data_IF_640145916568
#
_entry.id   IF_640145916568
#
_cell.length_a   1.000
_cell.length_b   1.000
_cell.length_c   1.000
_cell.angle_alpha   90.00
_cell.angle_beta   90.00
_cell.angle_gamma   90.00
#
_symmetry.space_group_name_H-M   'P 1'
#
loop_
_entity.id
_entity.type
_entity.pdbx_description
1 polymer ?
#
# COMPACT_ATOMS: atom_id res chain seq x y z
N UNK A 1 30.89 -52.29 -15.51
CA UNK A 1 29.26 -52.74 -15.53
C UNK A 1 28.87 -52.51 -14.36
N UNK A 2 28.22 -51.62 -13.94
CA UNK A 2 27.76 -50.68 -12.97
C UNK A 2 26.25 -51.44 -12.62
N UNK A 3 25.80 -52.06 -11.70
CA UNK A 3 24.54 -52.47 -11.00
C UNK A 3 23.87 -51.27 -10.97
N UNK A 4 22.31 -51.07 -12.17
CA UNK A 4 21.51 -50.21 -12.01
C UNK A 4 20.92 -50.53 -10.62
N UNK A 5 20.73 -49.40 -9.88
CA UNK A 5 19.77 -49.42 -9.04
C UNK A 5 18.39 -48.78 -9.15
N UNK A 6 17.34 -50.30 -9.03
CA UNK A 6 16.32 -49.57 -9.09
C UNK A 6 15.61 -49.15 -7.87
N UNK A 7 14.67 -47.82 -8.44
CA UNK A 7 13.95 -47.18 -7.48
C UNK A 7 12.11 -47.93 -7.50
N UNK A 8 12.36 -48.34 -6.28
CA UNK A 8 10.90 -48.48 -6.14
C UNK A 8 10.09 -46.82 -6.50
N UNK A 9 8.52 -47.37 -6.51
CA UNK A 9 7.33 -46.56 -6.87
C UNK A 9 6.95 -46.25 -5.92
N UNK A 10 6.36 -44.93 -5.08
CA UNK A 10 6.56 -44.62 -3.87
C UNK A 10 4.38 -44.74 -4.08
N UNK A 11 3.84 -45.44 -3.10
CA UNK A 11 2.35 -45.84 -2.73
C UNK A 11 1.49 -44.02 -2.89
N UNK A 12 1.11 -44.07 -3.65
CA UNK A 12 0.29 -42.62 -3.81
C UNK A 12 -0.45 -42.41 -2.13
N UNK A 13 -0.72 -41.56 -1.60
CA UNK A 13 -1.51 -41.13 -0.50
C UNK A 13 -2.78 -40.69 -0.38
N UNK A 14 -3.93 -41.57 -0.10
CA UNK A 14 -5.46 -41.16 -0.20
C UNK A 14 -5.66 -40.30 0.54
N UNK A 15 -5.94 -38.97 0.49
CA UNK A 15 -6.52 -37.48 1.07
C UNK A 15 -8.29 -38.09 1.11
N UNK A 16 -8.08 -38.57 2.33
CA UNK A 16 -9.92 -38.42 2.62
C UNK A 16 -10.04 -37.33 2.60
N UNK A 17 -10.91 -36.92 1.98
CA UNK A 17 -11.66 -35.31 2.15
C UNK A 17 -12.79 -35.34 3.09
N UNK A 18 -13.24 -34.73 3.89
CA UNK A 18 -13.66 -34.80 5.33
C UNK A 18 -14.65 -33.68 5.42
N UNK A 19 -15.65 -34.07 4.99
CA UNK A 19 -16.71 -32.94 4.42
C UNK A 19 -16.98 -31.89 5.34
N UNK A 20 -17.26 -30.57 5.82
CA UNK A 20 -17.48 -29.89 6.86
C UNK A 20 -19.24 -29.84 6.89
N UNK A 21 -19.40 -30.07 7.96
CA UNK A 21 -21.57 -29.79 8.13
C UNK A 21 -21.88 -28.47 7.86
N UNK A 22 -23.10 -28.84 7.01
CA UNK A 22 -23.70 -27.18 6.44
C UNK A 22 -23.90 -26.60 7.68
N UNK A 23 -24.35 -25.45 7.39
CA UNK A 23 -24.64 -24.07 8.38
C UNK A 23 -26.38 -24.52 8.43
N UNK A 24 -26.90 -24.37 10.00
CA UNK A 24 -28.02 -24.13 10.34
C UNK A 24 -29.04 -22.67 9.55
N UNK A 25 -30.47 -23.01 9.18
CA UNK A 25 -30.65 -21.63 9.06
C UNK A 25 -30.83 -21.07 10.73
N UNK A 26 -30.31 -19.71 10.19
CA UNK A 26 -30.94 -18.63 11.13
C UNK A 26 -31.74 -17.94 11.81
N UNK A 27 -32.34 -17.67 12.48
CA UNK A 27 -33.72 -16.69 12.72
C UNK A 27 -33.98 -16.19 12.13
N UNK A 28 -35.39 -16.00 11.56
CA UNK A 28 -35.95 -14.94 11.19
C UNK A 28 -36.22 -13.61 12.06
N UNK A 29 -35.72 -12.28 11.20
CA UNK A 29 -36.23 -11.15 11.41
C UNK A 29 -37.22 -10.93 12.57
N UNK A 30 -37.32 -10.10 12.91
CA UNK A 30 -38.65 -9.32 14.08
C UNK A 30 -38.90 -8.08 13.53
N UNK A 31 -40.24 -7.59 13.04
CA UNK A 31 -41.18 -6.41 12.98
C UNK A 31 -40.78 -5.80 12.94
N UNK A 32 -40.27 -4.47 11.84
CA UNK A 32 -40.05 -3.18 12.66
C UNK A 32 -41.05 -2.59 13.60
N UNK A 33 -40.83 -1.69 14.45
CA UNK A 33 -41.39 -1.36 15.31
C UNK A 33 -41.79 0.58 14.36
N UNK A 34 -43.25 0.87 14.79
CA UNK A 34 -43.78 1.69 13.57
C UNK A 34 -43.40 3.36 13.83
N UNK A 35 -42.98 3.52 13.07
CA UNK A 35 -42.98 5.54 12.84
C UNK A 35 -43.90 6.12 13.49
N UNK A 36 -43.50 7.05 14.48
CA UNK A 36 -44.20 7.84 15.21
C UNK A 36 -44.18 9.18 14.35
N UNK A 37 -45.85 9.92 14.29
CA UNK A 37 -45.41 11.04 13.54
C UNK A 37 -43.94 12.03 13.55
N UNK A 38 -43.87 12.53 12.81
CA UNK A 38 -42.44 13.52 12.29
C UNK A 38 -42.69 14.59 12.50
N UNK A 39 -43.21 15.26 13.90
CA UNK A 39 -43.18 17.06 14.09
C UNK A 39 -42.01 17.77 13.22
N UNK A 40 -42.65 18.22 11.98
CA UNK A 40 -42.04 19.14 10.93
C UNK A 40 -41.67 20.23 12.03
N UNK A 41 -40.32 20.98 12.24
CA UNK A 41 -40.26 22.33 13.01
C UNK A 41 -40.47 23.23 11.81
N UNK A 42 -41.07 24.28 12.24
CA UNK A 42 -41.44 25.56 11.23
C UNK A 42 -40.19 25.87 10.73
N UNK A 43 -40.11 26.18 9.50
CA UNK A 43 -39.05 26.31 8.23
C UNK A 43 -38.73 28.10 8.55
N UNK A 44 -37.28 28.47 9.67
CA UNK A 44 -37.15 29.32 10.06
C UNK A 44 -36.38 29.81 8.66
N UNK A 45 -35.93 31.27 8.44
CA UNK A 45 -35.32 32.38 7.53
C UNK A 45 -33.84 31.18 7.07
N UNK A 46 -34.69 31.04 5.48
CA UNK A 46 -33.09 30.16 4.80
C UNK A 46 -31.90 31.47 4.99
N UNK A 47 -30.55 30.49 5.82
CA UNK A 47 -29.55 31.43 5.66
C UNK A 47 -29.10 31.51 3.92
N UNK A 48 -29.29 33.36 3.51
CA UNK A 48 -29.00 33.64 2.49
C UNK A 48 -27.32 33.05 2.06
N UNK A 49 -26.83 32.51 0.69
CA UNK A 49 -25.36 32.28 1.01
C UNK A 49 -25.33 33.97 0.48
N UNK A 50 -24.07 34.00 1.56
CA UNK A 50 -23.28 35.13 1.16
C UNK A 50 -22.26 34.97 0.43
N UNK A 51 -22.28 35.57 -1.25
CA UNK A 51 -21.53 35.32 -2.07
C UNK A 51 -20.28 35.88 -1.59
N UNK A 52 -19.31 35.82 -0.81
CA UNK A 52 -17.95 36.79 -0.90
C UNK A 52 -16.81 35.97 -0.24
N UNK A 53 -17.35 34.63 0.71
CA UNK A 53 -16.00 33.81 0.76
C UNK A 53 -15.36 33.31 0.05
N UNK A 54 -14.54 33.19 -1.11
CA UNK A 54 -14.04 32.73 -1.45
C UNK A 54 -12.54 31.73 -0.74
N UNK A 55 -12.93 30.27 -0.98
CA UNK A 55 -12.75 29.29 -0.52
C UNK A 55 -10.63 29.64 0.01
N UNK A 56 -10.47 30.05 1.04
CA UNK A 56 -9.09 30.51 1.57
C UNK A 56 -8.20 28.94 0.77
N UNK A 57 -7.24 29.27 0.14
CA UNK A 57 -6.66 27.81 -0.28
C UNK A 57 -5.89 27.67 1.23
N UNK A 58 -6.52 25.95 1.52
CA UNK A 58 -6.30 25.45 2.78
C UNK A 58 -4.48 24.70 2.23
N UNK A 59 -3.51 25.89 2.36
CA UNK A 59 -2.53 25.40 2.48
C UNK A 59 -2.05 24.22 2.97
N UNK A 60 -1.76 23.00 2.09
CA UNK A 60 -1.61 21.98 2.84
C UNK A 60 -0.37 22.09 3.97
N UNK A 61 -0.16 21.73 5.28
CA UNK A 61 1.13 22.41 5.83
C UNK A 61 2.18 21.45 5.24
N UNK A 62 3.22 22.46 4.28
CA UNK A 62 4.57 22.19 3.39
C UNK A 62 5.34 21.20 4.46
N UNK A 63 5.67 21.38 6.11
CA UNK A 63 5.76 20.40 6.69
C UNK A 63 5.13 18.97 6.52
N UNK A 64 4.06 18.83 6.25
CA UNK A 64 3.72 17.31 6.14
C UNK A 64 3.89 16.64 5.07
N UNK A 65 3.61 17.50 3.97
CA UNK A 65 4.50 17.12 2.88
C UNK A 65 6.29 16.71 2.74
N UNK A 66 6.79 17.57 3.55
CA UNK A 66 8.31 17.25 3.98
C UNK A 66 8.48 16.06 4.84
N UNK A 67 7.66 15.80 6.14
CA UNK A 67 7.44 14.56 6.72
C UNK A 67 7.61 13.60 6.27
N UNK A 68 6.72 13.39 5.01
CA UNK A 68 6.07 12.29 4.07
C UNK A 68 7.43 12.15 3.38
N UNK A 69 7.74 13.30 2.88
CA UNK A 69 8.69 12.94 1.36
C UNK A 69 9.99 12.29 2.22
N UNK A 70 10.49 12.99 3.59
CA UNK A 70 11.66 12.26 4.18
C UNK A 70 11.57 11.05 4.68
N UNK A 71 10.39 10.61 5.27
CA UNK A 71 9.71 9.04 6.02
C UNK A 71 10.00 8.26 4.64
N UNK A 72 9.28 8.61 3.70
CA UNK A 72 9.63 7.85 1.77
C UNK A 72 10.84 7.60 1.99
N UNK A 73 11.49 8.24 1.56
CA UNK A 73 13.02 8.43 1.35
C UNK A 73 13.76 7.86 2.45
N UNK A 74 14.16 7.73 3.48
CA UNK A 74 14.40 7.18 4.34
C UNK A 74 14.00 5.51 4.77
N UNK A 75 12.68 5.30 4.49
CA UNK A 75 12.65 3.94 3.97
C UNK A 75 13.02 3.12 2.93
N UNK A 76 12.49 3.57 1.79
CA UNK A 76 13.81 3.33 0.96
C UNK A 76 14.68 2.87 1.03
N UNK A 77 16.12 4.05 1.80
CA UNK A 77 17.02 3.81 1.71
C UNK A 77 17.92 2.92 2.50
N UNK A 78 16.49 2.59 3.66
CA UNK A 78 16.81 1.59 4.59
C UNK A 78 16.65 0.31 4.14
N UNK A 79 15.59 0.30 3.23
CA UNK A 79 15.50 -1.02 2.31
C UNK A 79 16.27 -1.43 1.75
N UNK A 80 17.42 -0.61 1.42
CA UNK A 80 18.48 -0.76 0.53
C UNK A 80 19.63 -1.16 1.23
N UNK A 81 19.82 -1.33 2.77
CA UNK A 81 20.70 -1.79 3.56
C UNK A 81 19.88 -3.19 3.97
N UNK A 82 19.21 -3.73 3.78
CA UNK A 82 18.73 -5.09 3.82
C UNK A 82 20.22 -6.42 3.78
N UNK A 83 20.16 -6.92 4.63
CA UNK A 83 21.22 -7.93 4.42
C UNK A 83 21.06 -8.92 3.31
N UNK A 84 19.67 -9.24 3.17
CA UNK A 84 19.29 -9.85 1.77
C UNK A 84 19.09 -9.01 0.20
N UNK A 85 20.05 -8.11 0.33
CA UNK A 85 20.82 -7.11 -1.14
C UNK A 85 22.15 -7.61 -0.97
N UNK A 86 22.47 -8.50 -2.31
CA UNK A 86 23.79 -8.66 -2.60
C UNK A 86 24.09 -8.25 -3.23
N UNK A 87 23.75 -6.59 -3.79
CA UNK A 87 24.03 -5.78 -4.24
C UNK A 87 25.21 -4.60 -3.57
N UNK A 88 25.67 -5.04 -2.57
CA UNK A 88 26.35 -4.84 -1.30
C UNK A 88 27.62 -5.25 -1.59
N UNK A 89 27.61 -5.90 -2.98
CA UNK A 89 29.47 -6.47 -3.68
C UNK A 89 29.81 -5.19 -4.14
N UNK A 90 28.79 -4.34 -5.07
CA UNK A 90 29.23 -3.69 -6.00
C UNK A 90 29.44 -2.18 -5.05
N UNK A 91 30.42 -2.22 -4.53
CA UNK A 91 31.53 -1.10 -4.02
C UNK A 91 31.50 0.55 -5.09
N UNK A 92 31.09 1.62 -4.56
CA UNK A 92 31.21 2.67 -5.62
C UNK A 92 30.56 3.91 -5.60
N UNK A 93 30.44 4.94 -5.89
CA UNK A 93 29.81 6.19 -5.62
C UNK A 93 28.70 6.08 -6.75
N UNK A 94 28.79 5.42 -7.99
CA UNK A 94 27.87 4.97 -9.13
C UNK A 94 26.39 4.79 -8.10
N UNK A 95 26.39 3.75 -7.50
CA UNK A 95 25.66 2.68 -6.80
C UNK A 95 24.83 3.44 -5.55
N UNK A 96 25.20 4.31 -5.28
CA UNK A 96 24.87 5.33 -3.67
C UNK A 96 23.85 6.33 -4.40
N UNK A 97 24.93 7.12 -5.63
CA UNK A 97 24.09 7.87 -6.47
C UNK A 97 22.60 6.99 -6.53
N UNK A 98 22.43 6.07 -7.91
CA UNK A 98 21.64 5.36 -8.54
C UNK A 98 20.46 4.95 -7.18
N UNK A 99 20.52 4.40 -6.46
CA UNK A 99 19.96 4.03 -4.95
C UNK A 99 19.42 5.29 -4.55
N UNK A 100 19.97 6.87 -4.31
CA UNK A 100 19.65 8.03 -4.00
C UNK A 100 18.48 8.59 -4.87
N UNK A 101 18.88 8.29 -6.18
CA UNK A 101 18.07 8.73 -7.06
C UNK A 101 16.76 8.03 -7.21
N UNK A 102 16.86 6.92 -7.12
CA UNK A 102 15.42 6.06 -7.35
C UNK A 102 15.01 6.39 -5.82
N UNK A 103 15.25 6.44 -4.79
CA UNK A 103 14.99 6.94 -3.46
C UNK A 103 13.98 8.07 -3.55
N UNK A 104 14.68 8.93 -4.07
CA UNK A 104 14.12 10.40 -4.77
C UNK A 104 13.20 10.59 -5.78
N UNK A 105 13.26 9.96 -6.15
CA UNK A 105 12.02 9.92 -7.39
C UNK A 105 10.67 8.94 -6.82
N UNK A 106 10.83 8.06 -6.29
CA UNK A 106 9.79 7.45 -5.66
C UNK A 106 9.43 7.86 -4.57
N UNK A 107 9.71 8.78 -3.73
CA UNK A 107 9.26 9.27 -2.63
C UNK A 107 8.53 11.24 -3.28
N UNK A 108 9.09 11.54 -4.28
CA UNK A 108 8.42 12.64 -5.01
C UNK A 108 7.25 11.82 -5.55
N UNK A 109 7.10 10.90 -6.51
CA UNK A 109 6.16 10.37 -7.04
C UNK A 109 4.90 9.99 -5.81
N UNK A 110 5.69 9.54 -4.50
CA UNK A 110 4.57 8.88 -3.42
C UNK A 110 3.93 10.37 -3.02
N UNK A 111 4.51 11.55 -2.59
CA UNK A 111 3.74 12.24 -2.27
C UNK A 111 3.44 13.08 -3.22
N UNK A 112 3.55 13.12 -4.71
CA UNK A 112 2.28 13.77 -5.13
C UNK A 112 0.81 13.26 -5.67
N UNK A 113 1.34 11.75 -5.21
CA UNK A 113 -0.41 11.00 -5.23
C UNK A 113 -1.05 11.17 -4.67
N UNK A 114 -1.63 12.45 -4.45
CA UNK A 114 -2.97 12.42 -3.22
C UNK A 114 -4.23 11.82 -3.54
N UNK A 115 -4.55 10.52 -2.88
CA UNK A 115 -5.27 9.54 -2.90
C UNK A 115 -6.71 10.19 -2.55
N UNK A 116 -7.27 10.66 -3.71
CA UNK A 116 -8.85 11.37 -3.88
C UNK A 116 -10.03 9.89 -3.76
N UNK A 117 -9.31 8.76 -4.18
CA UNK A 117 -9.62 7.38 -4.59
C UNK A 117 -9.97 6.65 -3.37
N UNK A 118 -11.06 5.61 -3.13
CA UNK A 118 -10.59 4.73 -2.20
C UNK A 118 -10.32 4.39 -1.95
N UNK A 119 -9.66 3.68 -0.90
CA UNK A 119 -8.46 2.99 0.38
C UNK A 119 -8.08 1.84 -0.78
N UNK A 120 -8.44 1.01 -1.14
CA UNK A 120 -8.13 0.27 -2.02
C UNK A 120 -7.28 0.10 -3.14
N UNK A 121 -7.70 0.89 -4.14
CA UNK A 121 -6.81 0.72 -5.64
C UNK A 121 -6.25 2.34 -5.22
N UNK A 122 -6.10 2.87 -4.38
CA UNK A 122 -4.84 4.40 -4.47
C UNK A 122 -3.84 3.18 -3.79
N UNK A 123 -3.98 2.25 -3.09
CA UNK A 123 -3.19 1.46 -2.40
C UNK A 123 -2.27 0.55 -3.14
N UNK A 124 -3.08 -0.11 -4.22
CA UNK A 124 -2.55 -1.39 -5.39
C UNK A 124 -2.08 0.12 -6.44
N UNK A 125 -2.48 0.91 -6.66
CA UNK A 125 -1.63 2.13 -7.72
C UNK A 125 -0.27 2.13 -6.76
N UNK A 126 -0.15 2.49 -5.64
CA UNK A 126 0.87 3.01 -4.93
C UNK A 126 2.00 1.80 -4.91
N UNK A 127 1.50 0.47 -4.98
CA UNK A 127 2.40 -1.11 -4.75
C UNK A 127 2.78 -0.59 -6.82
N UNK A 128 1.96 -0.60 -7.50
CA UNK A 128 2.11 -0.59 -8.98
C UNK A 128 2.76 -0.24 -9.53
N UNK A 129 3.22 1.00 -8.93
CA UNK A 129 4.29 2.23 -9.13
C UNK A 129 5.38 2.10 -8.66
N UNK A 130 5.85 1.61 -7.48
CA UNK A 130 6.76 0.96 -6.52
C UNK A 130 7.41 0.09 -7.28
N UNK A 131 6.29 -0.95 -7.64
CA UNK A 131 6.89 -2.23 -8.34
C UNK A 131 7.98 -1.67 -9.89
N UNK A 132 6.97 -1.00 -9.85
CA UNK A 132 7.29 -0.65 -11.67
C UNK A 132 8.82 -0.17 -11.60
N UNK A 133 8.75 0.84 -10.99
CA UNK A 133 10.03 1.68 -10.70
C UNK A 133 11.23 0.75 -10.06
N UNK A 134 10.83 -0.01 -8.94
CA UNK A 134 11.99 -1.21 -9.15
C UNK A 134 12.32 -1.89 -10.21
N UNK A 135 11.37 -2.32 -10.82
CA UNK A 135 11.99 -3.41 -11.77
C UNK A 135 12.53 -2.80 -12.73
N UNK A 136 12.47 -1.34 -13.04
CA UNK A 136 12.83 -0.31 -14.41
C UNK A 136 14.70 -0.31 -13.74
N UNK A 137 14.73 0.01 -12.36
CA UNK A 137 15.96 -0.26 -12.11
C UNK A 137 16.47 -1.60 -11.66
N UNK A 138 15.59 -2.77 -12.04
CA UNK A 138 16.01 -4.33 -11.22
C UNK A 138 16.61 -4.52 -13.19
N UNK A 139 16.07 -3.96 -14.02
CA UNK A 139 16.45 -4.15 -15.44
C UNK A 139 18.06 -3.87 -15.65
N UNK A 140 18.81 -3.15 -15.44
CA UNK A 140 19.81 -2.89 -15.13
C UNK A 140 20.51 -3.72 -14.27
N UNK A 141 20.44 -4.87 -13.58
CA UNK A 141 21.10 -5.24 -12.50
C UNK A 141 20.51 -6.81 -12.94
N UNK A 142 21.68 -7.68 -12.59
CA UNK A 142 21.38 -9.20 -13.18
C UNK A 142 20.08 -9.98 -12.03
N UNK A 143 19.32 -10.61 -12.82
CA UNK A 143 17.74 -11.55 -12.22
C UNK A 143 18.33 -11.60 -10.77
N UNK A 144 19.07 -11.99 -10.36
CA UNK A 144 19.48 -12.64 -9.16
C UNK A 144 19.13 -11.76 -7.83
N UNK A 145 17.96 -10.90 -7.77
CA UNK A 145 17.99 -10.31 -6.39
C UNK A 145 16.26 -10.09 -6.80
N UNK A 146 15.37 -10.51 -7.91
CA UNK A 146 14.22 -9.98 -8.47
C UNK A 146 13.18 -10.48 -7.20
N UNK A 147 13.50 -11.47 -6.53
CA UNK A 147 12.15 -11.72 -5.15
C UNK A 147 12.41 -10.45 -3.84
N UNK A 148 13.63 -10.52 -3.43
CA UNK A 148 14.07 -9.22 -2.60
C UNK A 148 13.68 -8.02 -3.31
N UNK A 149 13.69 -7.73 -4.41
CA UNK A 149 13.06 -6.64 -4.93
C UNK A 149 11.61 -6.23 -4.56
N UNK A 150 11.01 -7.37 -5.06
CA UNK A 150 9.29 -7.56 -4.64
C UNK A 150 9.10 -7.66 -3.51
N UNK A 151 9.90 -8.42 -2.62
CA UNK A 151 9.70 -7.65 -1.59
C UNK A 151 10.08 -6.51 -0.38
N UNK A 152 10.91 -5.74 -1.25
CA UNK A 152 11.34 -4.50 -0.39
C UNK A 152 10.11 -3.28 -1.21
N UNK A 153 9.41 -3.48 -2.56
CA UNK A 153 8.26 -3.00 -3.07
C UNK A 153 7.44 -2.91 -2.51
N UNK A 154 7.14 -4.09 -2.16
CA UNK A 154 5.29 -4.39 -1.18
C UNK A 154 6.04 -4.10 0.18
N UNK A 155 6.79 -3.91 1.08
CA UNK A 155 7.28 -3.34 2.44
C UNK A 155 7.33 -2.56 2.39
N UNK A 156 7.58 -1.67 0.87
CA UNK A 156 8.17 0.19 1.18
C UNK A 156 7.15 0.82 0.32
N UNK A 157 6.28 -0.08 0.12
CA UNK A 157 4.79 0.73 -0.74
C UNK A 157 3.52 0.80 -0.05
N UNK A 158 3.81 -0.64 1.01
CA UNK A 158 3.22 -0.51 2.40
C UNK A 158 3.00 0.29 3.92
N UNK A 159 4.50 0.51 3.87
CA UNK A 159 5.00 1.41 4.80
C UNK A 159 4.29 3.00 4.51
N UNK A 160 5.07 3.13 3.31
CA UNK A 160 4.47 5.06 2.95
C UNK A 160 3.08 4.61 2.61
N UNK A 161 2.11 3.76 2.31
CA UNK A 161 0.81 4.02 2.86
C UNK A 161 0.09 4.54 4.03
N UNK A 162 0.70 3.43 5.02
CA UNK A 162 1.27 3.62 6.72
C UNK A 162 0.97 5.26 6.85
N UNK A 163 2.42 5.52 6.62
CA UNK A 163 2.99 6.91 7.04
C UNK A 163 1.90 8.15 6.52
N UNK A 164 1.01 7.82 5.28
CA UNK A 164 -0.39 8.42 4.66
C UNK A 164 -1.05 8.95 5.99
N UNK A 165 -1.47 7.43 6.48
CA UNK A 165 -2.63 7.96 7.36
C UNK A 165 -2.20 8.62 8.72
N UNK A 166 -0.65 7.85 9.38
CA UNK A 166 0.01 8.28 10.38
C UNK A 166 0.30 9.69 10.62
N UNK A 167 0.64 10.42 9.77
CA UNK A 167 0.92 11.89 9.77
C UNK A 167 -0.46 13.09 9.81
N UNK A 168 -0.81 13.50 10.86
CA UNK A 168 -1.74 14.19 11.47
C UNK A 168 -2.20 15.73 10.23
N UNK A 169 -2.97 15.98 9.96
CA UNK A 169 -3.10 16.77 9.07
C UNK A 169 -4.03 16.46 7.91
N UNK A 170 -4.06 15.35 7.27
CA UNK A 170 -4.85 14.99 5.44
C UNK A 170 -5.95 15.11 6.52
N UNK A 171 -6.82 15.06 7.59
CA UNK A 171 -7.81 14.78 7.53
C UNK A 171 -8.67 16.31 8.40
N UNK A 172 -7.94 17.48 8.18
CA UNK A 172 -9.29 18.75 8.74
C UNK A 172 -9.91 19.06 7.09
N UNK A 173 -10.94 17.97 7.50
CA UNK A 173 -12.40 18.88 6.80
C UNK A 173 -13.35 19.21 7.60
#
# INVERSE_FOLDING_TARGET
>A
AEPAERAEPAEPAEIQAQAAPAPAPGPAPDPAPALAPTDVPPSGPQPIPVAGTTPRPQSVPALALLLRGVGCFALIWAGTMLPYNYIREWHGNLRELLISATALVVALVNTSLRPRWPVAPAWLLFVVVNLALFMAVALIWPIWGLLGVLCNALLLGTACWALWWSVPGSRSR
#
